data_IF_888758831557
#
_entry.id   IF_888758831557
#
_cell.length_a   1.000
_cell.length_b   1.000
_cell.length_c   1.000
_cell.angle_alpha   90.00
_cell.angle_beta   90.00
_cell.angle_gamma   90.00
#
_symmetry.space_group_name_H-M   'P 1'
#
loop_
_entity.id
_entity.type
_entity.pdbx_description
1 polymer ?
#
# COMPACT_ATOMS: atom_id res chain seq x y z
N UNK A 1 -6.92 24.13 35.01
CA UNK A 1 -8.25 23.46 34.69
C UNK A 1 -7.72 22.85 33.43
N UNK A 2 -7.66 21.64 33.18
CA UNK A 2 -7.92 20.69 31.31
C UNK A 2 -9.16 20.78 31.17
N UNK A 3 -9.02 21.53 29.95
CA UNK A 3 -9.96 21.58 29.14
C UNK A 3 -10.04 20.13 28.32
N UNK A 4 -11.35 19.39 28.73
CA UNK A 4 -11.86 18.03 28.14
C UNK A 4 -12.30 18.52 26.59
N UNK A 5 -11.12 18.01 26.12
CA UNK A 5 -11.99 17.90 24.63
C UNK A 5 -13.14 17.42 24.15
N UNK A 6 -13.74 18.06 23.80
CA UNK A 6 -15.41 17.09 23.06
C UNK A 6 -15.14 15.94 22.31
N UNK A 7 -14.49 15.03 22.31
CA UNK A 7 -14.66 14.08 21.39
C UNK A 7 -15.88 14.06 20.51
N UNK A 8 -15.66 14.69 19.12
CA UNK A 8 -17.14 14.97 18.15
C UNK A 8 -16.66 13.09 17.26
N UNK A 9 -17.90 12.31 17.97
CA UNK A 9 -18.40 11.56 16.84
C UNK A 9 -18.88 12.33 15.71
N UNK A 10 -18.33 11.45 14.60
CA UNK A 10 -18.85 11.44 12.91
C UNK A 10 -20.29 11.14 13.05
N UNK A 11 -21.12 12.35 12.77
CA UNK A 11 -22.86 12.27 13.23
C UNK A 11 -22.89 10.89 11.79
N UNK A 12 -23.68 10.16 12.60
CA UNK A 12 -24.70 8.86 11.82
C UNK A 12 -26.53 8.94 11.48
N UNK A 13 -26.59 8.52 10.31
CA UNK A 13 -27.77 8.23 10.05
C UNK A 13 -28.38 7.31 10.47
N UNK A 14 -29.90 6.96 11.32
CA UNK A 14 -30.07 6.39 12.32
C UNK A 14 -30.96 5.27 11.24
N UNK A 15 -30.98 5.29 10.07
CA UNK A 15 -31.68 4.49 8.90
C UNK A 15 -30.70 3.13 8.24
N UNK A 16 -29.55 3.68 8.37
CA UNK A 16 -28.76 2.13 7.77
C UNK A 16 -29.24 0.82 8.45
N UNK A 17 -29.83 0.15 7.86
CA UNK A 17 -29.60 -1.00 8.43
C UNK A 17 -28.01 -1.87 8.99
N UNK A 18 -27.76 -2.43 9.67
CA UNK A 18 -26.41 -2.70 9.27
C UNK A 18 -26.08 -3.49 8.60
N UNK A 19 -24.56 -3.13 7.61
CA UNK A 19 -25.03 -3.77 6.64
C UNK A 19 -24.55 -5.20 6.74
N UNK A 20 -24.77 -6.18 5.74
CA UNK A 20 -24.40 -7.68 6.41
C UNK A 20 -22.86 -7.58 5.62
N UNK A 21 -22.40 -9.08 5.90
CA UNK A 21 -21.14 -9.76 5.74
C UNK A 21 -21.19 -9.31 4.33
N UNK A 22 -22.24 -10.06 3.56
CA UNK A 22 -21.86 -9.96 2.08
C UNK A 22 -21.70 -8.73 1.35
N UNK A 23 -22.28 -7.59 2.53
CA UNK A 23 -22.32 -6.27 1.83
C UNK A 23 -20.91 -5.95 2.05
N UNK A 24 -19.95 -6.05 2.78
CA UNK A 24 -18.65 -5.86 3.19
C UNK A 24 -18.07 -6.84 2.04
N UNK A 25 -18.27 -8.09 1.97
CA UNK A 25 -17.12 -8.92 1.06
C UNK A 25 -17.36 -8.08 -0.20
N UNK A 26 -18.89 -7.90 -0.80
CA UNK A 26 -18.72 -6.88 -2.21
C UNK A 26 -18.07 -5.95 -2.24
N UNK A 27 -17.43 -5.23 -1.12
CA UNK A 27 -17.13 -3.98 -1.54
C UNK A 27 -15.35 -4.27 -1.67
N UNK A 28 -15.07 -5.06 -0.63
CA UNK A 28 -13.63 -5.53 -1.17
C UNK A 28 -13.49 -6.18 -2.11
N UNK A 29 -14.39 -6.94 -2.55
CA UNK A 29 -14.36 -8.17 -4.65
C UNK A 29 -14.61 -6.81 -5.24
N UNK A 30 -15.29 -5.39 -5.14
CA UNK A 30 -15.57 -4.55 -5.82
C UNK A 30 -14.04 -4.26 -6.60
N UNK A 31 -13.23 -4.21 -5.63
CA UNK A 31 -11.56 -3.93 -6.57
C UNK A 31 -10.81 -4.36 -6.73
N UNK A 32 -10.96 -6.14 -6.51
CA UNK A 32 -10.40 -6.87 -7.47
C UNK A 32 -10.71 -7.26 -8.86
N UNK A 33 -11.68 -6.14 -9.08
CA UNK A 33 -12.57 -6.24 -10.59
C UNK A 33 -11.23 -5.94 -11.68
N UNK A 34 -10.57 -5.09 -11.40
CA UNK A 34 -9.68 -4.64 -11.91
C UNK A 34 -8.61 -5.44 -12.21
N UNK A 35 -8.69 -6.09 -13.66
CA UNK A 35 -7.26 -6.66 -14.08
C UNK A 35 -5.70 -6.14 -14.30
N UNK A 36 -5.53 -5.01 -14.74
CA UNK A 36 -4.73 -3.74 -14.54
C UNK A 36 -4.77 -2.64 -14.96
N UNK A 37 -3.79 -1.98 -14.57
CA UNK A 37 -3.52 -0.85 -14.87
C UNK A 37 -2.16 -0.22 -14.54
N UNK A 38 -1.87 0.44 -15.41
CA UNK A 38 -0.52 1.56 -15.77
C UNK A 38 -1.39 3.26 -15.69
N UNK A 39 -0.20 3.90 -15.26
CA UNK A 39 -0.43 5.22 -15.04
C UNK A 39 0.93 5.44 -14.59
N UNK A 40 0.71 6.80 -14.25
CA UNK A 40 2.09 8.10 -13.21
C UNK A 40 1.51 8.68 -12.09
N UNK A 41 2.63 8.05 -10.92
CA UNK A 41 2.18 8.18 -9.81
C UNK A 41 3.34 9.02 -9.21
N UNK A 42 2.77 9.79 -7.74
CA UNK A 42 3.49 10.52 -7.41
C UNK A 42 4.20 9.43 -6.08
N UNK A 43 5.54 8.93 -5.22
CA UNK A 43 5.98 8.00 -4.72
C UNK A 43 6.60 8.67 -3.61
N UNK A 44 6.51 8.82 -2.18
CA UNK A 44 6.87 9.23 -1.03
C UNK A 44 7.51 8.34 -0.23
N UNK A 45 8.53 8.22 0.17
CA UNK A 45 9.04 7.30 0.67
C UNK A 45 8.89 8.10 2.07
N UNK A 46 8.38 7.32 3.53
CA UNK A 46 8.72 7.34 4.50
C UNK A 46 9.55 6.31 5.68
N UNK A 47 10.86 6.92 6.19
CA UNK A 47 11.30 6.01 6.87
C UNK A 47 10.74 5.79 8.29
N UNK A 48 10.59 4.58 8.61
CA UNK A 48 9.77 4.20 9.64
C UNK A 48 10.63 4.01 10.84
N UNK A 49 12.08 3.61 10.46
CA UNK A 49 13.29 3.79 11.55
C UNK A 49 13.62 4.56 12.51
N UNK A 50 13.05 5.40 12.07
CA UNK A 50 13.53 7.15 13.07
C UNK A 50 11.93 7.03 14.08
N UNK A 51 10.86 6.10 14.31
CA UNK A 51 10.06 6.55 14.99
C UNK A 51 10.41 6.69 16.62
N UNK A 52 11.86 6.10 17.32
CA UNK A 52 12.49 6.50 18.42
C UNK A 52 13.22 7.66 18.35
N UNK A 53 13.19 8.78 16.96
CA UNK A 53 14.12 10.16 17.34
C UNK A 53 13.02 11.56 17.06
N UNK A 54 12.26 12.22 17.66
CA UNK A 54 11.51 13.18 17.23
C UNK A 54 11.84 13.99 15.96
N UNK A 55 12.40 13.95 15.33
CA UNK A 55 12.88 14.04 13.75
C UNK A 55 12.64 14.28 12.32
N UNK A 56 11.01 13.95 12.56
CA UNK A 56 10.67 13.70 11.13
C UNK A 56 10.98 14.70 10.03
N UNK A 57 11.79 13.92 9.49
CA UNK A 57 12.54 14.68 8.48
C UNK A 57 12.13 14.51 7.39
N UNK A 58 11.94 15.52 6.61
CA UNK A 58 11.42 16.05 5.65
C UNK A 58 10.95 15.01 4.17
N UNK A 59 10.06 14.53 3.99
CA UNK A 59 9.26 13.39 2.91
C UNK A 59 10.44 13.48 1.37
N UNK A 60 10.46 12.62 0.77
CA UNK A 60 10.66 12.84 -0.69
C UNK A 60 9.69 12.28 -2.11
N UNK A 61 9.35 13.45 -2.33
CA UNK A 61 8.36 13.04 -3.37
C UNK A 61 8.95 12.53 -4.81
N UNK A 62 9.00 11.34 -5.28
CA UNK A 62 9.73 11.30 -6.60
C UNK A 62 8.64 10.98 -7.76
N UNK A 63 9.20 10.65 -8.97
CA UNK A 63 8.11 10.75 -9.96
C UNK A 63 8.08 8.72 -10.05
N UNK A 64 6.74 8.62 -10.63
CA UNK A 64 7.08 7.13 -10.74
C UNK A 64 6.05 6.57 -12.33
N UNK A 65 6.29 5.19 -12.98
CA UNK A 65 4.92 5.26 -13.89
C UNK A 65 4.88 3.46 -13.18
N UNK A 66 3.87 2.74 -12.77
CA UNK A 66 3.49 1.64 -12.53
C UNK A 66 2.62 1.08 -14.00
N UNK A 67 2.76 0.08 -13.89
CA UNK A 67 1.99 -1.22 -14.50
C UNK A 67 1.87 -2.48 -13.67
N UNK A 68 0.72 -2.74 -13.57
CA UNK A 68 0.68 -3.50 -12.78
C UNK A 68 -0.56 -4.58 -13.72
N UNK A 69 -0.90 -6.12 -13.72
CA UNK A 69 -1.68 -6.96 -14.05
C UNK A 69 -2.04 -8.26 -13.08
N UNK A 70 -3.53 -8.86 -13.12
CA UNK A 70 -2.92 -10.04 -12.22
C UNK A 70 -2.61 -11.19 -13.39
N UNK A 71 -2.33 -11.99 -12.56
CA UNK A 71 -1.61 -11.80 -11.02
C UNK A 71 -0.63 -11.82 -10.60
N UNK A 72 -0.54 -11.11 -9.82
CA UNK A 72 0.67 -10.96 -9.25
C UNK A 72 1.82 -10.25 -10.47
N UNK A 73 1.65 -9.15 -11.38
CA UNK A 73 2.66 -9.03 -12.31
C UNK A 73 2.77 -7.36 -11.91
N UNK A 74 3.97 -6.68 -12.20
CA UNK A 74 4.31 -5.27 -12.12
C UNK A 74 5.48 -4.36 -12.59
N UNK A 75 5.40 -3.72 -13.13
CA UNK A 75 6.86 -2.91 -13.61
C UNK A 75 6.35 -1.65 -13.12
N UNK A 76 7.42 -1.50 -12.63
CA UNK A 76 7.41 -0.15 -11.83
C UNK A 76 8.72 0.68 -12.10
N UNK A 77 8.86 2.01 -12.95
CA UNK A 77 9.68 2.70 -12.93
C UNK A 77 9.79 4.13 -11.83
N UNK A 78 11.10 4.52 -11.23
CA UNK A 78 11.18 5.35 -10.25
C UNK A 78 12.01 6.52 -10.54
N UNK A 79 11.62 7.77 -10.91
CA UNK A 79 12.52 8.78 -11.25
C UNK A 79 12.65 9.86 -10.40
N UNK A 80 13.88 10.82 -10.71
CA UNK A 80 14.19 12.06 -9.71
C UNK A 80 14.54 12.71 -11.06
N UNK A 81 13.94 14.01 -11.45
CA UNK A 81 14.26 14.85 -12.32
C UNK A 81 14.62 14.59 -13.33
N UNK A 82 13.53 13.43 -14.24
CA UNK A 82 13.26 12.69 -14.95
C UNK A 82 14.79 11.95 -15.54
N UNK A 83 15.49 11.28 -14.52
CA UNK A 83 16.37 10.39 -14.38
C UNK A 83 15.79 9.12 -13.83
N UNK A 84 15.93 7.68 -14.21
CA UNK A 84 15.71 6.50 -13.68
C UNK A 84 16.61 6.17 -12.36
N UNK A 85 15.54 6.51 -11.57
CA UNK A 85 16.96 5.88 -10.29
C UNK A 85 16.91 4.46 -9.85
N UNK A 86 15.61 3.89 -9.97
CA UNK A 86 15.43 2.55 -10.05
C UNK A 86 14.22 1.90 -10.92
N UNK A 87 14.55 0.58 -11.14
CA UNK A 87 13.26 -0.03 -11.94
C UNK A 87 13.41 -1.05 -11.31
N UNK A 88 12.02 -1.80 -10.85
CA UNK A 88 11.58 -3.15 -10.39
C UNK A 88 10.70 -3.67 -11.35
N UNK A 89 10.92 -4.86 -11.48
CA UNK A 89 9.88 -6.03 -11.75
C UNK A 89 9.71 -7.15 -11.34
N UNK A 90 8.30 -8.06 -11.24
CA UNK A 90 7.41 -9.19 -11.12
C UNK A 90 6.93 -9.87 -12.47
N UNK A 91 6.96 -10.71 -12.90
CA UNK A 91 6.19 -11.49 -12.67
C UNK A 91 4.98 -12.09 -12.29
N UNK A 92 4.73 -12.46 -11.37
CA UNK A 92 4.42 -13.14 -9.69
C UNK A 92 4.76 -14.03 -9.40
N UNK A 93 5.54 -14.58 -9.77
CA UNK A 93 6.72 -15.78 -9.44
C UNK A 93 8.32 -15.39 -9.07
N UNK A 94 8.82 -14.19 -9.91
CA UNK A 94 10.17 -13.97 -10.20
C UNK A 94 10.49 -12.57 -9.93
N UNK A 95 11.47 -11.84 -9.22
CA UNK A 95 10.95 -10.47 -9.21
C UNK A 95 12.26 -10.02 -9.93
N UNK A 96 12.91 -8.73 -10.06
CA UNK A 96 13.63 -8.28 -10.80
C UNK A 96 13.90 -7.09 -10.15
N UNK A 97 15.24 -6.32 -9.61
CA UNK A 97 15.01 -4.76 -9.02
C UNK A 97 16.83 -4.33 -9.56
N UNK A 98 16.37 -3.07 -10.40
CA UNK A 98 17.93 -2.21 -10.49
C UNK A 98 17.75 -1.18 -10.07
N UNK A 99 18.74 -0.99 -9.34
CA UNK A 99 19.41 0.38 -8.82
C UNK A 99 20.04 0.65 -9.21
N UNK A 100 19.69 2.20 -10.18
CA UNK A 100 20.55 2.41 -11.17
C UNK A 100 21.55 3.81 -10.90
N UNK A 101 21.44 4.62 -10.07
CA UNK A 101 21.69 5.93 -8.57
C UNK A 101 21.95 5.47 -7.52
N UNK A 102 22.56 6.48 -6.97
CA UNK A 102 23.38 5.94 -5.89
C UNK A 102 24.60 5.94 -5.56
N UNK A 103 25.38 5.91 -4.48
CA UNK A 103 26.83 5.27 -4.24
C UNK A 103 27.31 4.06 -4.54
N UNK A 104 28.04 3.86 -5.38
CA UNK A 104 28.69 2.56 -6.40
C UNK A 104 27.85 1.09 -5.58
N UNK A 105 28.52 1.48 -4.27
CA UNK A 105 27.81 -0.14 -3.53
C UNK A 105 26.34 0.01 -3.25
N UNK A 106 25.73 0.57 -4.04
CA UNK A 106 24.01 0.56 -3.83
C UNK A 106 23.46 0.16 -5.48
N UNK A 107 24.32 0.20 -6.39
CA UNK A 107 24.17 0.16 -7.72
C UNK A 107 24.30 -1.33 -7.66
N UNK A 108 22.87 -1.76 -8.72
CA UNK A 108 23.33 -3.70 -8.50
C UNK A 108 21.77 -4.08 -9.17
N UNK A 109 21.95 -5.25 -9.87
CA UNK A 109 20.75 -5.89 -10.28
C UNK A 109 20.81 -7.09 -9.34
N UNK A 110 19.42 -7.19 -8.28
CA UNK A 110 18.82 -8.14 -7.81
C UNK A 110 17.69 -8.95 -8.50
N UNK A 111 17.98 -10.20 -8.27
CA UNK A 111 17.54 -11.58 -8.54
C UNK A 111 16.57 -11.85 -8.08
N UNK A 112 15.15 -11.96 -7.76
CA UNK A 112 14.65 -12.98 -6.35
C UNK A 112 13.08 -13.82 -6.65
N UNK A 113 12.97 -14.57 -5.90
CA UNK A 113 11.70 -15.31 -5.77
C UNK A 113 10.39 -14.49 -4.69
N UNK A 114 9.20 -14.49 -4.41
CA UNK A 114 8.11 -13.67 -4.36
C UNK A 114 8.01 -14.15 -2.98
N UNK A 115 8.33 -16.02 -2.78
CA UNK A 115 7.69 -16.68 -2.19
C UNK A 115 9.19 -16.56 -1.12
N UNK A 116 10.68 -16.30 -0.95
CA UNK A 116 11.45 -15.96 -0.44
C UNK A 116 11.51 -14.80 0.70
N UNK A 117 12.13 -15.33 2.10
CA UNK A 117 11.89 -13.99 2.60
C UNK A 117 13.53 -14.10 2.93
N UNK A 118 13.46 -12.32 2.14
CA UNK A 118 15.07 -11.96 2.46
C UNK A 118 15.64 -11.50 3.98
N UNK A 119 16.29 -11.27 4.41
CA UNK A 119 16.80 -10.64 5.59
C UNK A 119 16.88 -9.20 5.20
N UNK A 120 16.95 -8.43 5.96
CA UNK A 120 17.06 -6.92 5.94
C UNK A 120 18.58 -6.65 5.52
N UNK A 121 18.37 -6.43 4.90
CA UNK A 121 20.06 -5.26 4.01
C UNK A 121 20.11 -4.14 4.76
N UNK A 122 21.45 -4.09 5.76
CA UNK A 122 21.85 -3.52 6.38
C UNK A 122 22.13 -1.79 5.83
N UNK A 123 21.76 -0.78 5.58
CA UNK A 123 22.12 0.26 5.37
C UNK A 123 22.84 0.65 6.47
N UNK A 124 24.02 0.90 5.96
CA UNK A 124 25.00 1.52 7.23
C UNK A 124 24.78 3.25 7.61
N UNK A 125 24.42 3.63 8.36
CA UNK A 125 23.99 4.83 8.84
C UNK A 125 25.18 5.70 8.48
N UNK A 126 25.98 6.54 6.93
CA UNK A 126 27.13 7.46 7.12
C UNK A 126 26.16 8.57 7.68
N UNK A 127 26.96 9.16 8.14
CA UNK A 127 26.80 10.61 8.86
C UNK A 127 27.69 12.04 8.31
N UNK A 128 27.06 12.65 7.44
CA UNK A 128 27.74 13.21 6.35
C UNK A 128 26.43 13.93 5.62
N UNK A 129 27.35 15.33 5.45
CA UNK A 129 26.09 16.62 5.23
C UNK A 129 26.19 16.55 3.62
N UNK A 130 25.15 16.93 2.90
CA UNK A 130 25.19 17.45 1.57
C UNK A 130 24.52 16.55 0.94
N UNK A 131 25.01 15.06 0.24
CA UNK A 131 24.48 14.61 -0.94
C UNK A 131 23.67 13.25 -0.11
N UNK A 132 22.38 13.69 0.78
CA UNK A 132 21.25 12.95 1.43
C UNK A 132 20.25 12.37 0.29
N UNK A 133 19.95 13.30 -0.91
CA UNK A 133 19.29 13.15 -1.59
C UNK A 133 18.59 11.74 -2.06
N UNK A 134 19.66 11.35 -3.12
CA UNK A 134 19.74 9.92 -3.46
C UNK A 134 19.65 8.74 -3.05
N UNK A 135 20.71 8.86 -1.52
CA UNK A 135 21.37 7.70 -0.99
C UNK A 135 20.25 7.22 -0.13
N UNK A 136 19.46 8.52 0.35
CA UNK A 136 17.88 7.85 1.36
C UNK A 136 16.92 7.29 0.39
N UNK A 137 16.54 7.37 -0.60
CA UNK A 137 15.90 6.88 -1.42
C UNK A 137 16.35 5.34 -2.16
N UNK A 138 17.59 5.66 -2.40
CA UNK A 138 18.05 4.13 -2.68
C UNK A 138 18.35 3.19 -1.78
N UNK A 139 18.71 3.46 -0.63
CA UNK A 139 18.12 3.09 0.71
C UNK A 139 17.15 2.42 1.11
N UNK A 140 15.99 3.33 1.24
CA UNK A 140 13.67 2.61 1.54
C UNK A 140 13.73 1.87 0.05
N UNK A 141 14.49 1.95 -1.28
CA UNK A 141 14.45 1.30 -1.79
C UNK A 141 15.31 -0.70 -1.99
N UNK A 142 16.03 -0.75 -0.94
CA UNK A 142 16.76 -2.22 -0.73
C UNK A 142 16.00 -3.71 0.16
N UNK A 143 14.49 -1.98 0.78
CA UNK A 143 13.91 -3.59 1.33
C UNK A 143 12.39 -3.66 0.67
N UNK A 144 12.58 -2.68 -0.30
CA UNK A 144 11.39 -2.79 -1.03
C UNK A 144 11.51 -3.93 -2.23
N UNK A 145 10.16 -4.77 -1.86
CA UNK A 145 10.13 -5.70 -3.58
C UNK A 145 8.97 -5.39 -3.82
N UNK A 146 8.55 -6.15 -5.46
CA UNK A 146 7.59 -5.23 -6.42
C UNK A 146 6.60 -6.01 -5.99
N UNK A 147 6.22 -7.38 -5.14
CA UNK A 147 4.90 -7.79 -4.58
C UNK A 147 4.43 -6.94 -3.20
N UNK A 148 5.27 -6.30 -2.60
CA UNK A 148 4.39 -5.58 -1.78
C UNK A 148 3.19 -4.25 -2.48
N UNK A 149 4.11 -3.57 -3.52
CA UNK A 149 2.74 -2.94 -4.17
C UNK A 149 1.91 -3.81 -4.90
N UNK A 150 2.10 -5.20 -6.15
CA UNK A 150 0.84 -5.47 -6.32
C UNK A 150 -0.30 -6.02 -4.84
N UNK A 151 0.55 -6.32 -3.73
CA UNK A 151 -0.66 -6.95 -2.85
C UNK A 151 -1.26 -6.08 -2.44
N UNK A 152 -0.67 -4.30 -2.38
CA UNK A 152 -1.13 -2.95 -2.16
C UNK A 152 -2.61 -2.57 -2.74
N UNK A 153 -2.09 -2.84 -4.28
CA UNK A 153 -3.02 -1.83 -5.63
C UNK A 153 -4.19 -2.63 -5.96
N UNK A 154 -3.35 -4.21 -6.12
CA UNK A 154 -4.21 -5.42 -6.47
C UNK A 154 -5.06 -6.28 -5.20
N UNK A 155 -5.88 -6.09 -4.44
CA UNK A 155 -5.85 -6.67 -3.31
C UNK A 155 -6.61 -7.99 -4.29
N UNK A 156 -6.49 -9.45 -3.43
CA UNK A 156 -6.76 -10.72 -3.44
C UNK A 156 -8.19 -10.48 -3.28
N UNK A 157 -9.74 -10.66 -4.18
CA UNK A 157 -10.92 -11.14 -3.49
C UNK A 157 -10.78 -12.38 -2.68
N UNK A 158 -12.07 -12.12 -2.03
CA UNK A 158 -12.69 -13.09 -0.78
C UNK A 158 -13.60 -13.91 -1.57
N UNK A 159 -13.23 -14.85 -1.58
CA UNK A 159 -13.74 -16.29 -2.05
C UNK A 159 -14.55 -17.03 -1.06
N UNK A 160 -16.04 -16.82 -1.34
CA UNK A 160 -16.82 -17.87 -0.57
C UNK A 160 -16.36 -19.09 -0.15
N UNK A 161 -16.24 -19.99 -1.26
CA UNK A 161 -15.90 -20.91 -1.24
C UNK A 161 -14.46 -21.51 -1.01
N UNK A 162 -13.58 -20.95 -0.44
CA UNK A 162 -12.08 -21.42 -0.15
C UNK A 162 -11.63 -21.75 1.43
N UNK A 163 -13.09 -22.36 1.86
CA UNK A 163 -12.81 -22.85 3.22
C UNK A 163 -12.30 -22.32 4.37
N UNK A 164 -11.85 -20.31 4.14
CA UNK A 164 -11.47 -19.69 4.73
C UNK A 164 -12.83 -19.26 5.81
N UNK A 165 -12.90 -18.92 7.32
CA UNK A 165 -13.65 -18.06 8.29
C UNK A 165 -13.70 -16.54 7.99
N UNK A 166 -14.76 -15.67 7.79
CA UNK A 166 -15.01 -14.39 8.05
C UNK A 166 -15.73 -14.24 9.39
N UNK A 167 -14.91 -13.42 10.05
CA UNK A 167 -15.83 -12.68 11.34
C UNK A 167 -16.24 -11.39 11.15
N UNK A 168 -16.90 -10.65 11.48
CA UNK A 168 -17.70 -9.38 11.27
C UNK A 168 -17.25 -8.47 12.80
N UNK A 169 -16.73 -7.55 13.28
CA UNK A 169 -16.70 -6.88 14.34
C UNK A 169 -16.89 -5.29 14.11
N UNK A 170 -16.96 -4.38 14.85
CA UNK A 170 -16.64 -2.72 14.90
C UNK A 170 -15.87 -2.47 15.76
N UNK A 171 -15.44 -1.23 15.20
CA UNK A 171 -14.02 -0.74 16.13
C UNK A 171 -14.38 1.11 15.62
N UNK A 172 -14.24 1.54 16.91
CA UNK A 172 -13.97 3.05 16.81
C UNK A 172 -13.16 3.60 16.69
N UNK A 173 -12.10 4.10 15.99
CA UNK A 173 -10.67 4.77 15.99
C UNK A 173 -10.53 6.09 16.35
N UNK A 174 -9.67 6.69 17.28
CA UNK A 174 -9.39 8.26 17.37
C UNK A 174 -9.11 8.61 16.19
N UNK A 175 -9.13 9.47 15.52
CA UNK A 175 -7.88 10.13 14.23
C UNK A 175 -8.23 11.60 13.99
N UNK A 176 -7.20 12.12 13.72
CA UNK A 176 -7.29 13.35 13.14
C UNK A 176 -8.37 13.61 12.44
N UNK A 177 -8.95 15.06 12.27
CA UNK A 177 -10.14 15.51 11.62
C UNK A 177 -9.54 16.30 10.04
N UNK A 178 -9.82 15.49 9.66
CA UNK A 178 -9.09 15.80 7.97
C UNK A 178 -10.34 16.58 7.19
N UNK A 179 -11.37 16.89 7.90
CA UNK A 179 -12.14 17.72 6.59
C UNK A 179 -11.66 19.51 6.83
N UNK A 180 -12.27 19.60 5.35
CA UNK A 180 -11.66 20.60 5.07
C UNK A 180 -12.09 22.38 6.01
N UNK A 181 -13.01 22.04 7.41
CA UNK A 181 -13.45 22.83 7.87
C UNK A 181 -13.08 22.33 9.37
N UNK A 182 -12.35 21.92 9.43
CA UNK A 182 -11.56 20.52 10.84
C UNK A 182 -10.70 22.50 11.01
N UNK A 183 -10.87 22.19 12.12
CA UNK A 183 -9.59 22.92 12.89
C UNK A 183 -8.28 22.60 13.36
N UNK A 184 -7.37 22.82 13.41
CA UNK A 184 -5.52 22.24 13.21
C UNK A 184 -5.50 21.42 14.55
N UNK A 185 -5.45 20.36 14.83
CA UNK A 185 -5.38 19.35 15.61
C UNK A 185 -6.80 18.46 16.19
N UNK A 186 -7.67 19.19 15.31
CA UNK A 186 -8.98 18.66 16.04
C UNK A 186 -8.92 16.66 16.01
N UNK A 187 -9.50 15.96 16.70
CA UNK A 187 -9.71 14.50 16.58
C UNK A 187 -11.19 14.71 16.75
N UNK A 188 -11.62 12.86 15.79
CA UNK A 188 -13.14 12.52 15.44
C UNK A 188 -12.43 11.61 16.03
N UNK A 189 -13.53 10.51 16.60
CA UNK A 189 -14.08 9.22 16.52
C UNK A 189 -14.76 8.78 15.30
N UNK A 190 -14.01 7.84 14.50
CA UNK A 190 -14.14 7.65 13.42
C UNK A 190 -14.47 5.82 13.30
N UNK A 191 -15.96 5.21 13.20
CA UNK A 191 -16.38 4.02 13.27
C UNK A 191 -16.22 3.33 11.98
N UNK A 192 -15.98 1.85 12.58
CA UNK A 192 -15.33 1.28 11.12
C UNK A 192 -16.05 -0.33 11.44
N UNK A 193 -16.27 -0.80 10.50
CA UNK A 193 -16.78 -2.63 10.25
C UNK A 193 -15.19 -3.08 10.04
N UNK A 194 -14.90 -4.39 10.91
CA UNK A 194 -14.20 -5.21 10.57
C UNK A 194 -14.49 -6.29 9.97
N UNK A 195 -13.93 -6.86 9.09
CA UNK A 195 -13.98 -8.14 8.28
C UNK A 195 -12.82 -8.91 8.81
N UNK A 196 -12.71 -9.72 9.09
CA UNK A 196 -11.53 -10.38 9.40
C UNK A 196 -11.44 -11.94 9.03
N UNK A 197 -10.64 -12.40 8.36
CA UNK A 197 -10.42 -13.70 7.68
C UNK A 197 -9.48 -14.21 8.02
N UNK A 198 -9.60 -16.14 8.62
CA UNK A 198 -8.64 -16.30 9.07
C UNK A 198 -8.88 -17.77 8.35
N UNK A 199 -7.84 -18.68 8.51
CA UNK A 199 -7.62 -20.10 8.34
C UNK A 199 -7.60 -21.17 9.76
N UNK A 200 -8.17 -21.99 9.28
CA UNK A 200 -8.79 -22.89 10.11
C UNK A 200 -7.62 -23.81 10.10
N UNK A 201 -6.76 -24.65 11.05
CA UNK A 201 -5.80 -25.90 10.71
C UNK A 201 -6.33 -26.74 12.21
N UNK A 202 -7.35 -27.77 12.22
CA UNK A 202 -7.77 -28.35 13.01
C UNK A 202 -7.96 -27.31 14.02
N UNK A 203 -8.03 -27.63 15.68
CA UNK A 203 -8.34 -26.66 16.54
C UNK A 203 -7.65 -25.29 16.67
N UNK A 204 -6.69 -24.79 15.96
CA UNK A 204 -5.75 -23.81 15.40
C UNK A 204 -6.57 -22.71 14.19
N UNK A 205 -6.50 -21.59 14.77
CA UNK A 205 -7.15 -20.55 13.68
C UNK A 205 -6.27 -19.26 13.66
N UNK A 206 -5.40 -18.78 12.51
CA UNK A 206 -4.70 -18.12 12.01
C UNK A 206 -5.47 -17.10 11.37
N UNK A 207 -5.08 -16.02 11.80
CA UNK A 207 -5.61 -14.80 11.28
C UNK A 207 -4.79 -14.67 10.07
N UNK A 208 -5.42 -13.70 8.73
CA UNK A 208 -4.51 -13.91 7.56
C UNK A 208 -4.73 -12.70 7.41
N UNK A 209 -6.09 -11.82 7.19
CA UNK A 209 -6.29 -10.57 6.59
C UNK A 209 -7.31 -9.89 7.40
N UNK A 210 -7.07 -8.72 7.93
CA UNK A 210 -8.34 -7.51 8.25
C UNK A 210 -8.55 -6.51 7.81
N UNK A 211 -9.93 -6.63 7.16
CA UNK A 211 -10.53 -5.37 6.41
C UNK A 211 -11.39 -4.80 7.21
N UNK A 212 -10.76 -3.37 7.14
CA UNK A 212 -11.29 -2.30 8.13
C UNK A 212 -12.21 -1.33 6.79
N UNK A 213 -13.49 -1.75 7.21
CA UNK A 213 -14.30 -0.93 6.45
C UNK A 213 -15.05 0.70 6.97
N UNK A 214 -14.59 1.89 6.28
CA UNK A 214 -15.23 2.74 7.22
C UNK A 214 -16.59 3.29 6.62
N UNK A 215 -17.14 3.59 7.66
CA UNK A 215 -18.61 3.84 7.62
C UNK A 215 -19.09 5.21 7.69
N UNK A 216 -18.51 6.40 7.31
CA UNK A 216 -19.36 7.74 7.30
C UNK A 216 -18.84 7.82 5.87
N UNK A 217 -19.90 7.95 5.07
CA UNK A 217 -19.79 8.79 3.79
C UNK A 217 -20.50 7.64 2.99
N UNK A 218 -20.02 5.68 3.55
CA UNK A 218 -20.84 4.93 2.76
C UNK A 218 -20.02 3.95 3.26
N UNK A 219 -19.83 2.32 2.57
CA UNK A 219 -19.07 1.46 2.94
C UNK A 219 -18.17 1.54 2.09
N UNK A 220 -17.02 1.87 2.78
CA UNK A 220 -15.90 1.99 1.56
C UNK A 220 -14.48 1.11 2.48
N UNK A 221 -13.81 0.00 1.59
CA UNK A 221 -12.28 0.04 2.39
C UNK A 221 -11.49 0.86 2.72
N UNK A 222 -11.27 0.64 3.82
CA UNK A 222 -10.27 2.12 4.47
C UNK A 222 -8.45 1.52 4.42
N UNK A 223 -8.79 0.07 4.92
CA UNK A 223 -7.50 -0.30 4.99
C UNK A 223 -7.33 -1.71 5.22
N UNK A 224 -6.51 -2.36 5.27
CA UNK A 224 -6.09 -3.63 5.02
C UNK A 224 -4.94 -3.83 5.99
N UNK A 225 -5.03 -5.00 6.70
CA UNK A 225 -3.58 -5.71 7.80
C UNK A 225 -3.51 -6.98 6.99
N UNK A 226 -2.45 -7.56 7.19
CA UNK A 226 -2.12 -9.01 6.53
C UNK A 226 -1.14 -9.16 7.39
N UNK A 227 -1.17 -10.05 8.15
CA UNK A 227 0.02 -11.05 9.18
C UNK A 227 0.38 -12.15 8.50
N UNK A 228 1.34 -12.40 9.09
CA UNK A 228 2.63 -13.74 9.57
C UNK A 228 1.86 -14.99 10.01
N UNK A 229 2.21 -15.81 10.21
CA UNK A 229 2.15 -17.46 10.74
C UNK A 229 1.96 -16.97 12.38
N UNK A 230 2.53 -16.11 13.17
CA UNK A 230 2.93 -15.94 14.30
C UNK A 230 1.97 -14.89 14.77
N UNK A 231 1.30 -14.38 14.05
CA UNK A 231 -0.03 -13.32 14.20
C UNK A 231 0.69 -11.74 13.86
N UNK A 232 2.04 -11.79 13.64
CA UNK A 232 2.71 -10.66 13.64
C UNK A 232 2.13 -10.03 12.43
N UNK A 233 1.62 -8.75 12.68
CA UNK A 233 1.59 -7.88 11.48
C UNK A 233 2.57 -7.35 10.42
N UNK A 234 2.46 -7.67 8.99
CA UNK A 234 3.33 -7.90 7.93
C UNK A 234 3.09 -6.46 7.29
N UNK A 235 2.21 -6.29 6.51
CA UNK A 235 1.53 -5.27 5.44
C UNK A 235 0.62 -4.81 6.29
N UNK A 236 0.36 -3.35 6.33
CA UNK A 236 -0.71 -2.52 6.62
C UNK A 236 -0.85 -1.39 5.56
N UNK A 237 -1.72 -1.59 5.16
CA UNK A 237 -2.06 -1.06 3.61
C UNK A 237 -3.53 0.18 3.71
N UNK A 238 -3.39 1.36 3.72
CA UNK A 238 -4.50 2.34 3.84
C UNK A 238 -4.87 3.04 2.57
N UNK A 239 -6.18 2.78 2.27
CA UNK A 239 -6.72 3.82 1.19
C UNK A 239 -7.91 4.61 1.40
N UNK A 240 -6.98 6.07 0.27
CA UNK A 240 -7.58 7.49 0.60
C UNK A 240 -8.14 7.77 -0.58
N UNK A 241 -9.14 9.13 -0.50
CA UNK A 241 -9.15 9.47 -2.11
C UNK A 241 -10.13 8.90 -3.03
N UNK A 242 -11.08 7.95 -2.84
CA UNK A 242 -11.97 7.13 -3.71
C UNK A 242 -12.14 8.36 -4.86
N UNK A 243 -12.13 8.02 -6.15
CA UNK A 243 -13.03 8.59 -6.93
C UNK A 243 -12.52 8.18 -8.51
N UNK A 244 -13.12 7.94 -9.07
CA UNK A 244 -13.08 7.86 -10.82
C UNK A 244 -11.99 7.69 -11.38
N UNK A 245 -11.18 6.49 -11.39
CA UNK A 245 -9.59 6.32 -12.50
C UNK A 245 -10.53 5.91 -13.47
N UNK A 246 -9.30 6.42 -14.60
CA UNK A 246 -9.68 5.49 -16.23
C UNK A 246 -9.58 6.12 -17.09
N UNK A 247 -9.10 6.21 -18.35
CA UNK A 247 -8.81 7.43 -19.32
C UNK A 247 -10.00 6.28 -20.33
N UNK A 248 -10.45 5.14 -20.66
CA UNK A 248 -11.55 4.60 -21.19
C UNK A 248 -11.91 3.58 -20.69
N UNK A 249 -11.67 2.13 -19.98
CA UNK A 249 -12.24 2.07 -18.62
C UNK A 249 -12.41 2.64 -17.55
N UNK A 250 -13.56 2.85 -16.84
CA UNK A 250 -13.27 3.38 -15.53
C UNK A 250 -13.71 2.72 -14.31
N UNK A 251 -13.24 2.61 -13.42
CA UNK A 251 -13.46 2.50 -12.31
C UNK A 251 -13.22 3.50 -11.08
N UNK A 252 -14.29 2.81 -9.93
CA UNK A 252 -14.18 3.85 -8.38
C UNK A 252 -13.24 3.20 -7.67
N UNK A 253 -12.09 3.80 -7.71
CA UNK A 253 -10.83 3.19 -6.81
C UNK A 253 -10.32 4.21 -5.86
N UNK A 254 -9.16 3.65 -5.19
CA UNK A 254 -8.55 4.68 -3.76
C UNK A 254 -7.18 5.56 -4.72
N UNK A 255 -7.17 6.67 -4.88
CA UNK A 255 -6.24 7.53 -5.56
C UNK A 255 -4.62 7.78 -5.32
N UNK A 256 -5.30 7.32 -3.94
CA UNK A 256 -3.83 7.40 -3.18
C UNK A 256 -3.50 5.83 -2.09
N UNK A 257 -2.51 5.46 -2.08
CA UNK A 257 -2.42 4.46 -1.67
C UNK A 257 -0.87 4.43 -0.66
N UNK A 258 -1.73 4.31 0.99
CA UNK A 258 0.10 4.20 2.18
C UNK A 258 -0.23 2.51 2.05
N UNK A 259 1.11 2.22 2.34
CA UNK A 259 1.93 1.14 2.62
C UNK A 259 2.87 1.59 3.88
N UNK A 260 2.35 0.63 4.68
CA UNK A 260 3.75 0.16 6.18
C UNK A 260 4.31 -1.04 6.16
N UNK A 261 5.48 -1.41 6.27
CA UNK A 261 6.08 -2.60 6.33
C UNK A 261 6.43 -2.47 7.87
N UNK A 262 6.19 -2.59 8.79
CA UNK A 262 7.51 -2.70 10.12
C UNK A 262 8.74 -3.41 10.35
N UNK A 263 7.77 -4.64 9.89
CA UNK A 263 9.37 -5.57 9.51
C UNK A 263 10.42 -5.62 8.85
N UNK A 264 9.93 -4.51 7.59
CA UNK A 264 10.98 -4.20 6.33
C UNK A 264 11.09 -2.50 6.98
N UNK A 265 10.73 -2.09 7.70
CA UNK A 265 11.23 -0.53 8.06
C UNK A 265 10.59 0.29 7.44
N UNK A 266 9.78 0.01 6.10
CA UNK A 266 9.58 1.32 5.74
C UNK A 266 7.68 1.71 5.82
N UNK A 267 7.58 3.14 5.34
CA UNK A 267 6.26 3.24 4.98
C UNK A 267 6.43 4.12 3.62
N UNK A 268 5.38 3.78 2.36
CA UNK A 268 5.62 4.50 1.42
C UNK A 268 3.82 5.48 1.04
N UNK A 269 3.98 6.24 0.24
CA UNK A 269 2.48 6.65 0.12
C UNK A 269 3.09 6.88 -1.24
N UNK A 270 1.79 6.58 -2.26
CA UNK A 270 1.76 6.72 -3.68
C UNK A 270 0.56 7.28 -3.88
N UNK A 271 0.82 8.26 -5.05
CA UNK A 271 -0.81 8.44 -5.60
C UNK A 271 -0.83 8.80 -7.33
N UNK A 272 -1.51 8.37 -7.57
CA UNK A 272 -1.81 8.56 -9.60
C UNK A 272 -1.68 10.32 -9.37
N UNK A 273 -0.94 10.63 -10.39
CA UNK A 273 -0.86 11.91 -10.90
C UNK A 273 -1.97 12.77 -11.56
N UNK A 274 -2.47 12.27 -12.71
CA UNK A 274 -3.57 12.26 -13.22
C UNK A 274 -4.74 11.10 -13.11
N UNK A 275 -6.17 10.86 -12.70
CA UNK A 275 -6.59 10.23 -12.88
C UNK A 275 -7.81 9.93 -13.71
N UNK A 276 -7.53 10.58 -14.88
CA UNK A 276 -8.41 10.91 -15.83
C UNK A 276 -7.23 10.08 -16.84
N UNK A 277 -6.01 9.86 -16.87
CA UNK A 277 -5.10 9.32 -17.66
C UNK A 277 -4.53 7.80 -17.59
N UNK A 278 -5.04 7.41 -16.07
CA UNK A 278 -5.32 6.27 -15.59
C UNK A 278 -5.69 4.78 -16.97
N UNK A 279 -4.61 3.92 -17.17
CA UNK A 279 -5.12 2.79 -18.32
C UNK A 279 -5.55 1.77 -17.65
N UNK A 280 -7.05 1.17 -17.23
CA UNK A 280 -7.92 0.23 -17.21
C UNK A 280 -7.48 -0.70 -17.75
N UNK A 281 -7.46 -2.44 -17.21
CA UNK A 281 -8.06 -3.61 -18.16
C UNK A 281 -7.14 -4.17 -19.04
N UNK A 282 -6.45 -3.03 -19.77
CA UNK A 282 -5.61 -3.50 -20.80
C UNK A 282 -4.81 -4.63 -20.82
N UNK A 283 -4.84 -5.45 -21.56
CA UNK A 283 -3.90 -6.09 -21.51
C UNK A 283 -2.51 -5.84 -21.54
N UNK A 284 -1.25 -6.71 -21.31
CA UNK A 284 0.12 -6.51 -21.29
C UNK A 284 0.54 -7.76 -21.61
N UNK A 285 1.57 -7.44 -22.72
CA UNK A 285 2.64 -9.28 -22.84
C UNK A 285 3.44 -9.54 -21.54
N UNK A 286 3.09 -10.86 -21.47
CA UNK A 286 4.33 -11.19 -20.25
C UNK A 286 5.63 -10.54 -19.91
N UNK A 287 6.46 -10.39 -20.71
CA UNK A 287 7.60 -9.92 -21.42
C UNK A 287 7.76 -8.62 -21.07
N UNK A 288 6.70 -8.03 -20.57
CA UNK A 288 6.95 -6.45 -20.37
C UNK A 288 6.94 -6.00 -18.56
N UNK A 289 6.67 -7.86 -17.95
CA UNK A 289 6.90 -7.54 -15.94
C UNK A 289 8.04 -8.31 -16.43
N UNK A 290 8.96 -8.68 -17.36
CA UNK A 290 10.79 -9.42 -17.26
C UNK A 290 11.59 -7.76 -17.25
N UNK A 291 12.30 -7.80 -16.16
CA UNK A 291 13.36 -6.76 -16.05
C UNK A 291 14.42 -7.49 -17.00
N UNK A 292 15.13 -6.39 -18.27
CA UNK A 292 16.82 -7.26 -18.55
C UNK A 292 17.77 -6.44 -17.92
N UNK A 293 18.62 -6.75 -17.56
CA UNK A 293 19.92 -6.36 -17.40
C UNK A 293 20.39 -5.25 -18.50
N UNK A 294 20.20 -4.03 -18.52
CA UNK A 294 20.52 -3.37 -20.08
C UNK A 294 21.57 -2.80 -18.93
N UNK A 295 22.14 -2.30 -18.13
CA UNK A 295 23.39 -1.56 -17.62
C UNK A 295 24.38 -2.38 -17.31
N UNK A 296 24.69 -3.70 -17.58
CA UNK A 296 25.97 -4.08 -17.21
C UNK A 296 25.89 -4.28 -15.70
N UNK A 297 25.16 -4.41 -14.74
CA UNK A 297 25.25 -4.50 -13.11
C UNK A 297 24.68 -6.12 -12.57
#
# INVERSE_FOLDING_TARGET
>A
MAQREKLRFLNFSPRDLKPSKERLIQEVNRLSTVKSIHGKVDIQFEDTSFASSGIADQYRLVDGSITLQRPGKIYLIIQFTFVDIAQMASDGEHFRVAVLRGDDKYKRFVKGTNSANYPKLETEATTGTKQKSEKEAVSALSNLRPQHLTDAFMIRPIDANSGLIYTQSEFFQEEPDTRRQAKKGTRVVRPYYLLEEFSQNGADARMLRRFWIDRVGGIRLARVQTYDERGVLVTDVSYYNEKTLGSSATASLPSRIEITRPQDQYKLSISYQDSASVELNREFDPKAFVLENKWQL
#
